data_IF_183062784373
#
_entry.id   IF_183062784373
#
_cell.length_a   1.000
_cell.length_b   1.000
_cell.length_c   1.000
_cell.angle_alpha   90.00
_cell.angle_beta   90.00
_cell.angle_gamma   90.00
#
_symmetry.space_group_name_H-M   'P 1'
#
loop_
_entity.id
_entity.type
_entity.pdbx_description
1 polymer ?
#
# COMPACT_ATOMS: atom_id res chain seq x y z
N UNK A 1 -8.37 -10.36 23.03
CA UNK A 1 -7.42 -10.29 21.88
C UNK A 1 -6.51 -8.93 21.51
N UNK A 2 -5.16 -9.09 22.32
CA UNK A 2 -4.45 -8.17 22.28
C UNK A 2 -4.19 -8.02 20.53
N UNK A 3 -4.31 -6.62 20.10
CA UNK A 3 -4.10 -6.40 18.72
C UNK A 3 -2.57 -5.52 19.69
N UNK A 4 -1.98 -6.47 19.51
CA UNK A 4 0.05 -6.07 19.60
C UNK A 4 0.02 -4.54 18.44
N UNK A 5 0.63 -3.66 18.96
CA UNK A 5 0.75 -2.74 17.67
C UNK A 5 1.73 -2.92 16.97
N UNK A 6 0.68 -3.54 15.83
CA UNK A 6 2.26 -4.46 14.99
C UNK A 6 3.04 -2.69 13.91
N UNK A 7 2.30 -1.61 14.42
CA UNK A 7 2.76 -0.68 13.34
C UNK A 7 4.37 -0.09 13.59
N UNK A 8 5.18 -0.29 15.14
CA UNK A 8 6.20 -0.01 15.27
C UNK A 8 7.85 -0.77 14.66
N UNK A 9 6.76 -1.87 14.15
CA UNK A 9 7.62 -3.20 13.92
C UNK A 9 8.06 -3.02 12.31
N UNK A 10 6.85 -2.17 11.74
CA UNK A 10 7.44 -2.44 10.04
C UNK A 10 8.15 -0.79 9.65
N UNK A 11 7.97 -0.07 10.97
CA UNK A 11 8.55 1.00 10.26
C UNK A 11 10.82 1.07 10.31
N UNK A 12 10.70 -0.19 11.02
CA UNK A 12 12.35 -0.41 11.24
C UNK A 12 12.54 -1.37 9.59
N UNK A 13 11.63 -1.49 8.46
CA UNK A 13 12.08 -2.40 7.53
C UNK A 13 12.48 -0.92 6.39
N UNK A 14 13.73 -0.88 5.64
CA UNK A 14 14.02 0.64 5.00
C UNK A 14 12.78 0.33 4.02
N UNK A 15 12.30 -0.58 3.09
CA UNK A 15 11.16 -0.59 2.12
C UNK A 15 9.80 -0.16 2.61
N UNK A 16 9.60 -0.23 3.86
CA UNK A 16 8.38 0.12 4.25
C UNK A 16 8.41 1.90 4.76
N UNK A 17 9.47 2.58 4.84
CA UNK A 17 10.05 3.64 5.27
C UNK A 17 9.91 4.56 3.43
N UNK A 18 10.32 4.02 2.70
CA UNK A 18 10.86 4.33 1.45
C UNK A 18 9.06 4.49 0.62
N UNK A 19 8.21 3.26 0.92
CA UNK A 19 6.80 3.30 0.62
C UNK A 19 6.29 4.25 1.48
N UNK A 20 6.53 4.84 2.53
CA UNK A 20 5.91 5.51 3.50
C UNK A 20 6.11 6.96 2.56
N UNK A 21 8.03 7.42 2.64
CA UNK A 21 7.97 8.98 1.81
C UNK A 21 7.20 9.05 0.20
N UNK A 22 7.18 7.95 0.05
CA UNK A 22 6.38 7.95 -1.72
C UNK A 22 4.35 8.79 -1.39
N UNK A 23 3.98 7.71 -0.21
CA UNK A 23 2.67 7.76 0.17
C UNK A 23 2.75 9.55 0.37
N UNK A 24 3.67 9.89 1.48
CA UNK A 24 3.85 11.58 1.91
C UNK A 24 4.23 12.17 0.57
N UNK A 25 5.10 11.84 -0.16
CA UNK A 25 5.32 13.06 -1.08
C UNK A 25 3.82 13.41 -1.90
N UNK A 26 2.80 12.25 -2.80
CA UNK A 26 1.91 12.10 -3.16
C UNK A 26 0.59 12.75 -2.21
N UNK A 27 0.39 12.57 -1.26
CA UNK A 27 -0.09 13.49 0.09
C UNK A 27 0.06 14.99 0.04
N UNK A 28 1.28 14.97 0.01
CA UNK A 28 1.37 16.77 0.21
C UNK A 28 1.34 16.86 -1.01
N UNK A 29 1.64 16.84 -2.25
CA UNK A 29 0.87 17.31 -3.49
C UNK A 29 -0.79 17.40 -3.48
N UNK A 30 -1.08 16.38 -2.97
CA UNK A 30 -2.53 16.18 -2.77
C UNK A 30 -3.43 17.33 -2.25
N UNK A 31 -2.48 17.65 -1.13
CA UNK A 31 -3.02 18.09 0.28
C UNK A 31 -2.87 20.01 -0.30
N UNK A 32 -1.76 20.04 -1.33
CA UNK A 32 -1.11 21.19 -1.35
C UNK A 32 -0.54 22.21 -0.13
N UNK A 33 0.36 20.59 0.98
CA UNK A 33 0.43 21.36 1.99
C UNK A 33 1.81 20.46 2.55
N UNK A 34 2.45 20.55 3.12
CA UNK A 34 3.71 19.43 3.86
C UNK A 34 2.58 18.55 5.01
N UNK A 35 2.22 16.93 4.60
CA UNK A 35 1.28 16.53 5.61
C UNK A 35 1.71 16.20 6.56
N UNK A 36 3.34 16.13 6.67
CA UNK A 36 4.24 15.59 7.60
C UNK A 36 4.00 13.54 7.60
N UNK A 37 5.39 13.50 7.97
CA UNK A 37 5.63 11.90 8.20
C UNK A 37 4.90 11.11 8.73
N UNK A 38 4.98 11.73 9.95
CA UNK A 38 3.91 11.46 10.75
C UNK A 38 2.22 10.46 10.53
N UNK A 39 1.70 11.55 10.17
CA UNK A 39 0.61 11.36 9.70
C UNK A 39 0.33 10.71 7.99
N UNK A 40 1.51 10.67 7.13
CA UNK A 40 1.55 9.34 6.44
C UNK A 40 1.72 8.42 6.71
N UNK A 41 2.65 8.51 7.68
CA UNK A 41 3.31 6.87 7.80
C UNK A 41 2.15 6.25 8.50
N UNK A 42 1.22 6.79 9.44
CA UNK A 42 -0.42 6.54 10.04
C UNK A 42 -1.16 5.69 9.13
N UNK A 43 -1.63 7.20 7.71
CA UNK A 43 -2.36 6.63 6.64
C UNK A 43 -1.84 5.30 6.06
N UNK A 44 -0.66 5.21 5.87
CA UNK A 44 -0.06 4.14 5.05
C UNK A 44 -0.14 2.99 5.93
N UNK A 45 -0.09 2.69 7.28
CA UNK A 45 0.08 1.91 8.23
C UNK A 45 -1.31 1.46 8.25
N UNK A 46 -2.83 2.48 7.83
CA UNK A 46 -4.09 2.08 8.40
C UNK A 46 -4.35 0.98 6.89
N UNK A 47 -3.64 1.62 5.20
CA UNK A 47 -4.21 1.47 3.92
C UNK A 47 -3.37 0.07 3.51
N UNK A 48 -2.35 0.55 3.70
CA UNK A 48 -0.93 -0.72 2.92
C UNK A 48 -0.13 -1.09 3.78
N UNK A 49 0.14 -1.14 4.85
CA UNK A 49 0.50 -2.10 5.70
C UNK A 49 0.21 -3.79 5.96
N UNK A 50 -1.45 -3.88 5.27
CA UNK A 50 -1.86 -5.36 5.45
C UNK A 50 -1.32 -5.73 4.51
N UNK A 51 -1.68 -5.11 3.01
CA UNK A 51 -1.09 -5.58 1.86
C UNK A 51 0.58 -5.48 1.74
N UNK A 52 0.87 -5.21 2.40
CA UNK A 52 2.87 -5.38 2.58
C UNK A 52 2.80 -6.12 3.16
N UNK A 53 2.43 -6.44 4.51
CA UNK A 53 2.53 -8.00 4.98
C UNK A 53 1.72 -9.07 4.19
N UNK A 54 0.97 -9.09 3.19
CA UNK A 54 0.74 -10.40 2.69
C UNK A 54 1.49 -10.74 1.58
N UNK A 55 2.34 -9.73 1.17
CA UNK A 55 3.36 -9.59 0.11
C UNK A 55 4.26 -10.39 0.21
N UNK A 56 4.72 -9.67 1.55
CA UNK A 56 6.33 -9.84 1.92
C UNK A 56 6.85 -10.92 3.03
N UNK A 57 5.26 -11.49 3.65
CA UNK A 57 5.32 -12.66 4.63
C UNK A 57 4.39 -13.73 4.30
N UNK A 58 5.32 -14.91 3.20
CA UNK A 58 4.71 -15.65 2.86
C UNK A 58 3.79 -16.75 3.99
N UNK A 59 2.98 -16.14 4.26
CA UNK A 59 1.85 -17.16 4.82
C UNK A 59 0.75 -17.12 4.82
N UNK A 60 0.20 -18.59 4.26
CA UNK A 60 -0.92 -19.45 4.05
C UNK A 60 -2.44 -18.14 3.52
N UNK A 61 -2.09 -18.20 2.62
CA UNK A 61 -3.56 -18.88 1.62
C UNK A 61 -4.98 -18.35 2.58
N UNK A 62 -5.54 -17.53 3.17
CA UNK A 62 -6.98 -17.48 3.43
C UNK A 62 -7.75 -16.40 3.52
N UNK A 63 -8.74 -16.16 2.44
CA UNK A 63 -9.70 -15.52 2.07
C UNK A 63 -10.36 -14.74 2.89
N UNK A 64 -10.04 -13.24 2.87
CA UNK A 64 -11.38 -12.10 2.73
C UNK A 64 -11.36 -11.21 2.11
N UNK A 65 -12.45 -10.77 2.02
CA UNK A 65 -12.64 -9.82 0.89
C UNK A 65 -12.22 -7.76 1.11
N UNK A 66 -11.97 -7.39 -0.08
CA UNK A 66 -12.85 -6.04 -0.38
C UNK A 66 -12.49 -4.73 0.45
N UNK A 67 -11.75 -4.23 0.07
CA UNK A 67 -12.23 -2.74 -0.05
C UNK A 67 -11.37 -1.54 0.06
N UNK A 68 -10.57 -0.92 -0.83
CA UNK A 68 -10.56 0.55 -0.86
C UNK A 68 -9.78 0.72 -1.99
N UNK A 69 -10.50 1.38 -3.26
CA UNK A 69 -9.87 2.38 -4.54
C UNK A 69 -9.05 3.21 -4.23
N UNK A 70 -7.78 3.41 -4.66
CA UNK A 70 -7.27 4.38 -5.82
C UNK A 70 -5.58 4.51 -6.34
N UNK A 71 -6.01 3.75 -7.39
CA UNK A 71 -5.24 4.31 -8.84
C UNK A 71 -3.81 4.58 -9.43
N UNK A 72 -4.06 3.47 -10.30
CA UNK A 72 -3.27 3.96 -11.82
C UNK A 72 -3.27 2.86 -12.53
N UNK A 73 -3.51 3.79 -13.87
CA UNK A 73 -4.12 2.12 -14.96
C UNK A 73 -3.04 2.54 -16.12
N UNK A 74 -2.20 1.03 -16.34
CA UNK A 74 -1.81 0.79 -17.96
C UNK A 74 -1.97 -0.62 -17.86
N UNK A 75 -1.58 -1.61 -19.02
CA UNK A 75 -2.18 -1.16 -19.81
C UNK A 75 -2.85 -2.60 -20.77
N UNK A 76 -3.68 -1.88 -21.68
CA UNK A 76 -4.64 -2.98 -22.52
C UNK A 76 -4.17 -4.06 -22.94
N UNK A 77 -4.49 -5.26 -23.03
CA UNK A 77 -4.49 -6.64 -23.87
C UNK A 77 -5.24 -6.30 -24.91
N UNK A 78 -4.69 -6.30 -26.31
CA UNK A 78 -5.25 -6.89 -27.26
C UNK A 78 -4.74 -8.26 -28.26
N UNK A 79 -5.13 -9.26 -27.48
CA UNK A 79 -4.80 -10.34 -28.62
C UNK A 79 -5.75 -10.48 -29.16
N UNK A 80 -5.55 -9.96 -31.34
CA UNK A 80 -6.33 -10.52 -31.70
C UNK A 80 -6.29 -11.71 -32.28
N UNK A 81 -7.41 -12.56 -32.58
CA UNK A 81 -7.00 -14.03 -33.26
C UNK A 81 -7.45 -14.10 -34.42
N UNK A 82 -6.62 -15.00 -35.11
CA UNK A 82 -7.04 -14.91 -36.57
C UNK A 82 -8.48 -14.83 -37.05
N UNK A 83 -8.37 -14.75 -38.47
CA UNK A 83 -9.22 -15.03 -39.63
C UNK A 83 -8.04 -15.02 -40.85
N UNK A 84 -7.82 -16.47 -40.91
CA UNK A 84 -7.45 -17.05 -42.43
C UNK A 84 -7.32 -18.47 -42.15
#
# INVERSE_FOLDING_TARGET
MSQEPIAPELLKNRDVLEEIARHQWIESEKAGRDVGFDAAAEDWLKRFSKVWMDYHLPEQKSKVSQSAEAVSPKAKSRKAKSYF
#
